data_IF_648099881794
#
_entry.id   IF_648099881794
#
_cell.length_a   1.000
_cell.length_b   1.000
_cell.length_c   1.000
_cell.angle_alpha   90.00
_cell.angle_beta   90.00
_cell.angle_gamma   90.00
#
_symmetry.space_group_name_H-M   'P 1'
#
loop_
_entity.id
_entity.type
_entity.pdbx_description
1 polymer ?
#
# COMPACT_ATOMS: atom_id res chain seq x y z
N UNK A 1 -12.26 11.98 13.51
CA UNK A 1 -12.53 11.24 12.22
C UNK A 1 -11.95 12.06 10.89
N UNK A 2 -11.79 13.11 10.66
CA UNK A 2 -11.28 14.23 9.90
C UNK A 2 -9.25 13.59 9.64
N UNK A 3 -8.97 12.75 10.03
CA UNK A 3 -7.65 12.40 9.94
C UNK A 3 -7.44 10.69 9.35
N UNK A 4 -8.33 10.49 9.61
CA UNK A 4 -8.60 8.86 9.04
C UNK A 4 -8.36 8.48 7.42
N UNK A 5 -7.31 7.66 7.18
CA UNK A 5 -6.98 7.64 5.58
C UNK A 5 -6.94 6.20 5.09
N UNK A 6 -7.39 6.03 3.88
CA UNK A 6 -7.99 4.97 3.21
C UNK A 6 -7.08 4.60 1.87
N UNK A 7 -6.30 3.44 1.56
CA UNK A 7 -6.76 3.04 -0.26
C UNK A 7 -7.79 2.18 0.07
N UNK A 8 -8.59 2.32 -1.12
CA UNK A 8 -9.51 1.21 -1.36
C UNK A 8 -8.60 0.93 -2.62
N UNK A 9 -8.72 -0.68 -2.41
CA UNK A 9 -7.69 -1.63 -3.45
C UNK A 9 -8.81 -1.65 -4.73
N UNK A 10 -8.32 -1.62 -6.08
CA UNK A 10 -9.20 -1.78 -7.26
C UNK A 10 -8.37 -2.61 -7.83
N UNK A 11 -8.47 -4.06 -7.24
CA UNK A 11 -8.20 -5.47 -7.83
C UNK A 11 -9.39 -5.74 -8.41
N UNK A 12 -9.69 -5.88 -10.30
CA UNK A 12 -9.93 -5.85 -10.83
C UNK A 12 -9.69 -5.72 -12.21
N UNK A 13 -9.85 -6.18 -13.39
CA UNK A 13 -9.80 -5.61 -14.94
C UNK A 13 -10.94 -4.85 -15.41
N UNK A 14 -11.95 -4.69 -14.44
CA UNK A 14 -13.14 -4.40 -15.29
C UNK A 14 -13.57 -3.18 -14.78
N UNK A 15 -13.09 -2.39 -15.90
CA UNK A 15 -13.34 -0.68 -16.04
C UNK A 15 -14.66 -0.13 -15.03
N UNK A 16 -15.89 -0.64 -15.59
CA UNK A 16 -17.02 0.02 -15.08
C UNK A 16 -16.91 -0.40 -13.39
N UNK A 17 -16.70 -1.59 -13.16
CA UNK A 17 -16.52 -2.06 -11.66
C UNK A 17 -15.87 -0.96 -10.40
N UNK A 18 -14.40 -0.66 -11.43
CA UNK A 18 -13.97 0.29 -10.73
C UNK A 18 -14.32 1.57 -10.92
N UNK A 19 -15.02 2.32 -11.64
CA UNK A 19 -15.61 3.57 -11.84
C UNK A 19 -16.71 3.22 -10.78
N UNK A 20 -17.57 1.97 -10.56
CA UNK A 20 -18.39 2.04 -9.21
C UNK A 20 -17.82 2.58 -8.06
N UNK A 21 -16.99 1.35 -7.95
CA UNK A 21 -16.16 1.22 -6.36
C UNK A 21 -15.71 3.08 -6.05
N UNK A 22 -15.36 4.25 -7.19
CA UNK A 22 -14.38 5.46 -7.28
C UNK A 22 -15.93 5.89 -6.63
N UNK A 23 -16.84 6.09 -7.63
CA UNK A 23 -18.08 6.77 -7.29
C UNK A 23 -18.81 6.30 -5.99
N UNK A 24 -18.98 5.47 -5.52
CA UNK A 24 -19.23 5.29 -4.05
C UNK A 24 -18.55 5.35 -2.76
N UNK A 25 -17.71 5.37 -3.01
CA UNK A 25 -16.49 5.72 -1.92
C UNK A 25 -15.83 7.64 -1.89
N UNK A 26 -16.33 8.17 -3.06
CA UNK A 26 -15.10 9.36 -2.81
C UNK A 26 -15.40 10.59 -1.82
N UNK A 27 -17.04 10.21 -2.03
CA UNK A 27 -17.44 11.63 -0.82
C UNK A 27 -18.15 10.87 0.46
N UNK A 28 -17.07 10.66 1.19
CA UNK A 28 -16.81 10.45 2.31
C UNK A 28 -16.19 10.71 3.21
N UNK A 29 -16.44 10.78 5.09
CA UNK A 29 -16.21 11.71 6.07
C UNK A 29 -14.64 11.52 6.12
N UNK A 30 -13.98 10.19 5.27
CA UNK A 30 -12.74 9.97 5.37
C UNK A 30 -11.92 10.18 4.38
N UNK A 31 -10.55 10.40 4.15
CA UNK A 31 -9.88 10.53 2.95
C UNK A 31 -9.34 9.31 2.33
N UNK A 32 -10.58 9.37 1.03
CA UNK A 32 -10.04 8.09 0.46
C UNK A 32 -9.07 8.13 -1.04
N UNK A 33 -8.27 7.26 -0.84
CA UNK A 33 -6.94 7.01 -2.34
C UNK A 33 -7.70 6.24 -2.77
N UNK A 34 -6.96 5.47 -4.33
CA UNK A 34 -7.45 4.33 -5.02
C UNK A 34 -5.63 3.60 -5.05
N UNK A 35 -5.97 2.75 -4.36
CA UNK A 35 -4.81 1.54 -5.00
C UNK A 35 -5.07 0.40 -5.77
N UNK A 36 -4.01 0.67 -7.28
CA UNK A 36 -3.98 0.11 -8.65
C UNK A 36 -3.14 -1.05 -8.25
N UNK A 37 -3.10 -2.20 -8.26
CA UNK A 37 -2.17 -3.20 -8.31
C UNK A 37 -1.76 -3.89 -9.70
N UNK A 38 -0.75 -4.86 -9.99
CA UNK A 38 -0.43 -5.50 -10.75
C UNK A 38 -1.06 -6.11 -11.85
N UNK A 39 -2.45 -6.28 -11.43
CA UNK A 39 -3.20 -7.37 -12.44
C UNK A 39 -4.03 -5.91 -13.14
N UNK A 40 -4.28 -4.62 -12.41
CA UNK A 40 -4.98 -3.71 -13.09
C UNK A 40 -3.59 -2.92 -14.25
N UNK A 41 -2.96 -2.72 -13.11
CA UNK A 41 -1.95 -1.87 -14.20
C UNK A 41 -1.50 -2.34 -15.62
N UNK A 42 -1.23 -4.03 -15.42
CA UNK A 42 -1.08 -4.96 -16.63
C UNK A 42 -2.07 -5.24 -17.80
N UNK A 43 -3.20 -4.65 -17.54
CA UNK A 43 -4.70 -5.07 -18.00
C UNK A 43 -4.72 -4.17 -19.72
N UNK A 44 -5.06 -4.62 -20.34
CA UNK A 44 -4.99 -3.97 -21.84
C UNK A 44 -5.52 -2.21 -21.74
N UNK A 45 -6.37 -1.85 -20.82
CA UNK A 45 -6.83 -0.42 -20.48
C UNK A 45 -6.55 0.00 -19.01
N UNK A 46 -5.80 -0.36 -18.45
CA UNK A 46 -5.46 -0.36 -16.37
C UNK A 46 -4.41 1.49 -17.15
N UNK A 47 -3.74 1.36 -17.65
CA UNK A 47 -2.92 2.70 -17.90
C UNK A 47 -3.28 3.62 -18.49
N UNK A 48 -4.51 3.23 -19.13
CA UNK A 48 -5.17 4.46 -19.85
C UNK A 48 -6.18 5.08 -19.34
N UNK A 49 -6.86 3.91 -18.47
CA UNK A 49 -8.03 4.24 -17.12
C UNK A 49 -7.09 5.50 -16.57
N UNK A 50 -5.95 5.35 -15.96
CA UNK A 50 -5.28 5.88 -14.76
C UNK A 50 -5.05 6.84 -15.28
N UNK A 51 -4.59 7.67 -16.34
CA UNK A 51 -4.21 8.76 -16.96
C UNK A 51 -5.55 9.81 -17.19
N UNK A 52 -6.64 8.98 -17.02
CA UNK A 52 -7.73 9.94 -16.92
C UNK A 52 -8.57 10.43 -15.76
N UNK A 53 -7.53 9.52 -14.76
CA UNK A 53 -8.67 9.79 -13.53
C UNK A 53 -7.71 11.26 -13.15
N UNK A 54 -8.98 11.91 -12.54
CA UNK A 54 -8.48 13.37 -12.07
C UNK A 54 -9.23 13.43 -10.91
N UNK A 55 -8.58 14.64 -10.18
CA UNK A 55 -8.70 15.13 -8.66
C UNK A 55 -9.26 14.04 -7.71
N UNK A 56 -7.95 12.82 -7.75
CA UNK A 56 -8.14 11.76 -6.74
C UNK A 56 -6.75 11.28 -6.45
N UNK A 57 -6.65 10.89 -5.10
CA UNK A 57 -5.16 10.22 -4.60
C UNK A 57 -5.67 8.81 -5.20
N UNK A 58 -4.33 8.63 -5.98
CA UNK A 58 -3.76 7.39 -6.93
C UNK A 58 -2.64 7.05 -6.64
N UNK A 59 -2.73 5.62 -5.90
CA UNK A 59 -1.74 4.88 -5.82
C UNK A 59 -1.08 3.64 -6.40
N UNK A 60 0.15 3.11 -7.36
CA UNK A 60 0.03 2.56 -8.08
C UNK A 60 1.13 1.46 -7.45
N UNK A 61 0.49 0.17 -6.95
CA UNK A 61 1.06 -0.62 -6.51
C UNK A 61 1.86 -1.77 -7.27
N UNK A 62 3.00 -1.37 -7.76
CA UNK A 62 3.98 -2.18 -8.62
C UNK A 62 4.91 -2.80 -7.69
N UNK A 63 5.19 -2.55 -6.86
CA UNK A 63 5.87 -3.13 -6.09
C UNK A 63 7.49 -3.87 -6.96
N UNK A 64 8.04 -2.70 -7.33
CA UNK A 64 9.19 -2.54 -8.00
C UNK A 64 10.18 -3.53 -7.21
N UNK A 65 11.14 -4.37 -8.22
CA UNK A 65 11.93 -4.97 -7.48
C UNK A 65 13.27 -5.39 -8.90
N UNK A 66 14.05 -4.45 -9.04
CA UNK A 66 14.80 -4.81 -10.18
C UNK A 66 16.45 -3.90 -9.56
N UNK A 67 17.25 -3.89 -10.54
CA UNK A 67 18.24 -3.21 -10.23
C UNK A 67 18.18 -1.57 -10.54
N UNK A 68 18.98 -0.85 -9.50
CA UNK A 68 18.84 0.95 -9.73
C UNK A 68 18.54 1.14 -11.33
N UNK A 69 18.96 0.87 -12.11
CA UNK A 69 19.03 1.60 -13.54
C UNK A 69 17.48 1.21 -14.00
N UNK A 70 16.92 0.45 -13.86
CA UNK A 70 15.75 -0.65 -14.68
C UNK A 70 14.34 0.14 -13.09
N UNK A 71 14.51 0.11 -12.20
CA UNK A 71 13.93 0.83 -10.70
C UNK A 71 13.58 2.26 -11.43
N UNK A 72 14.95 3.34 -11.56
CA UNK A 72 14.87 4.54 -12.31
C UNK A 72 13.78 4.79 -13.40
N UNK A 73 14.15 3.78 -14.48
CA UNK A 73 13.45 3.82 -15.70
C UNK A 73 11.62 3.81 -15.47
N UNK A 74 11.49 3.07 -15.23
CA UNK A 74 9.96 2.46 -14.03
C UNK A 74 9.74 3.92 -13.50
N UNK A 75 10.30 4.51 -12.89
CA UNK A 75 9.98 5.86 -12.17
C UNK A 75 9.71 6.77 -13.07
N UNK A 76 10.49 7.16 -14.21
CA UNK A 76 10.44 7.97 -15.56
C UNK A 76 9.31 7.21 -16.18
N UNK A 77 9.11 6.17 -16.53
CA UNK A 77 8.22 5.90 -17.60
C UNK A 77 6.07 6.02 -17.11
N UNK A 78 6.59 6.22 -15.72
CA UNK A 78 5.13 6.37 -15.01
C UNK A 78 5.10 7.79 -14.69
N UNK A 79 5.65 8.66 -15.34
CA UNK A 79 6.01 10.39 -14.70
C UNK A 79 4.45 11.08 -15.54
N UNK A 80 4.02 10.35 -16.86
CA UNK A 80 2.72 10.68 -17.43
C UNK A 80 1.46 10.36 -16.91
N UNK A 81 1.43 9.37 -16.10
CA UNK A 81 0.11 9.12 -15.04
C UNK A 81 0.62 10.08 -13.63
N UNK A 82 -0.81 10.48 -13.60
CA UNK A 82 -0.75 11.57 -12.49
C UNK A 82 -0.95 10.68 -11.00
N UNK A 83 0.31 9.72 -10.55
CA UNK A 83 -0.10 9.44 -9.51
C UNK A 83 0.90 9.69 -8.46
N UNK A 84 0.50 9.53 -7.20
CA UNK A 84 0.56 10.06 -6.06
C UNK A 84 1.58 8.99 -5.47
N UNK A 85 1.49 7.88 -4.94
CA UNK A 85 2.29 6.66 -4.44
C UNK A 85 2.71 5.49 -5.44
N UNK A 86 3.89 5.40 -5.19
CA UNK A 86 4.40 3.99 -5.77
C UNK A 86 5.01 3.22 -5.22
N UNK A 87 5.33 1.80 -5.40
CA UNK A 87 6.03 0.73 -4.41
C UNK A 87 7.10 0.80 -5.06
N UNK A 88 7.79 0.47 -3.98
CA UNK A 88 9.47 -0.58 -4.49
C UNK A 88 9.72 -1.16 -3.17
N UNK A 89 10.09 -3.02 -3.86
CA UNK A 89 10.68 -3.61 -2.62
C UNK A 89 12.19 -3.07 -1.72
N UNK A 90 12.26 -2.86 -0.41
CA UNK A 90 12.95 -2.54 -0.13
C UNK A 90 14.56 -3.71 -0.26
N UNK A 91 14.44 -5.00 -0.99
CA UNK A 91 14.62 -5.91 -1.37
C UNK A 91 15.99 -5.44 -2.19
N UNK A 92 15.57 -4.02 -3.00
CA UNK A 92 15.94 -3.99 -4.44
C UNK A 92 17.54 -3.21 -3.93
N UNK A 93 17.80 -2.84 -2.29
CA UNK A 93 18.89 -2.88 -1.73
C UNK A 93 19.22 -0.81 -1.54
N UNK A 94 19.95 -0.24 -1.29
CA UNK A 94 19.86 0.70 -0.86
C UNK A 94 20.11 2.12 -1.46
N UNK A 95 20.81 1.71 -3.21
CA UNK A 95 21.20 1.98 -3.89
C UNK A 95 20.15 2.25 -4.98
N UNK A 96 19.33 1.46 -5.58
CA UNK A 96 17.99 1.51 -6.21
C UNK A 96 17.21 2.16 -5.49
N UNK A 97 16.98 2.29 -4.31
CA UNK A 97 15.86 2.79 -3.09
C UNK A 97 16.10 4.83 -3.30
N UNK A 98 17.66 5.07 -3.03
CA UNK A 98 18.01 6.32 -3.00
C UNK A 98 17.90 6.70 -4.73
N UNK A 99 18.58 5.97 -5.93
CA UNK A 99 18.50 6.18 -7.23
C UNK A 99 16.99 6.54 -7.48
N UNK A 100 15.84 6.13 -6.91
CA UNK A 100 14.19 6.04 -7.21
C UNK A 100 13.92 7.35 -6.71
N UNK A 101 14.18 7.53 -5.06
CA UNK A 101 13.92 8.63 -4.41
C UNK A 101 14.52 10.35 -5.16
N UNK A 102 15.76 9.91 -5.75
CA UNK A 102 16.25 11.05 -6.79
C UNK A 102 14.95 11.94 -7.69
N UNK A 103 15.07 10.92 -8.27
CA UNK A 103 13.74 10.66 -9.74
C UNK A 103 12.73 11.02 -9.54
N UNK A 104 11.90 10.77 -8.19
CA UNK A 104 10.17 10.61 -8.18
C UNK A 104 9.47 12.11 -8.30
N UNK A 105 10.21 13.11 -8.07
CA UNK A 105 9.73 14.36 -8.06
C UNK A 105 8.72 14.22 -6.95
N UNK A 106 7.55 14.79 -7.57
CA UNK A 106 6.33 14.83 -6.63
C UNK A 106 5.71 13.30 -6.25
N UNK A 107 6.08 12.14 -6.96
CA UNK A 107 5.23 10.73 -6.58
C UNK A 107 6.31 10.42 -5.04
N UNK A 108 5.25 10.17 -3.91
CA UNK A 108 5.77 9.57 -2.77
C UNK A 108 6.13 8.14 -3.06
N UNK A 109 7.35 7.68 -3.00
CA UNK A 109 7.78 6.43 -2.71
C UNK A 109 7.71 5.65 -1.71
N UNK A 110 7.08 4.59 -1.56
CA UNK A 110 6.66 3.81 -0.94
C UNK A 110 7.90 2.51 -0.75
N UNK A 111 8.32 2.18 0.42
CA UNK A 111 9.34 0.87 0.50
C UNK A 111 8.64 0.13 0.88
N UNK A 112 8.25 -1.61 0.63
CA UNK A 112 7.88 -2.72 0.70
C UNK A 112 8.48 -3.42 1.52
N UNK A 113 8.14 -3.62 2.33
CA UNK A 113 9.09 -4.64 3.92
C UNK A 113 8.85 -6.22 3.39
N UNK A 114 8.79 -6.88 4.28
CA UNK A 114 7.92 -8.21 4.44
C UNK A 114 6.66 -8.39 3.75
N UNK A 115 6.34 -9.36 2.50
CA UNK A 115 5.45 -9.39 2.31
C UNK A 115 4.58 -9.77 3.83
N UNK A 116 2.73 -9.76 3.68
CA UNK A 116 2.17 -10.21 4.77
C UNK A 116 1.48 -11.42 4.55
N UNK A 117 1.76 -12.17 3.36
CA UNK A 117 1.89 -13.73 3.13
C UNK A 117 2.88 -14.52 3.86
N UNK A 118 4.03 -13.98 3.97
CA UNK A 118 5.40 -14.60 4.67
C UNK A 118 5.11 -14.71 6.05
N UNK A 119 5.64 -15.84 6.90
CA UNK A 119 6.13 -16.49 8.11
C UNK A 119 7.25 -16.04 8.34
N UNK A 120 7.70 -16.89 9.64
CA UNK A 120 8.78 -17.37 9.53
C UNK A 120 9.38 -18.04 8.81
N UNK A 121 8.72 -19.36 8.55
CA UNK A 121 9.14 -20.75 7.91
C UNK A 121 9.25 -20.27 6.38
N UNK A 122 8.08 -19.44 5.92
CA UNK A 122 8.28 -19.13 4.84
C UNK A 122 9.83 -17.75 4.37
N UNK A 123 9.90 -17.18 5.30
CA UNK A 123 11.29 -16.59 4.94
C UNK A 123 12.86 -17.46 5.04
N UNK A 124 12.41 -18.65 5.97
CA UNK A 124 13.98 -19.49 5.75
C UNK A 124 13.92 -20.23 4.95
N UNK A 125 12.65 -20.51 3.88
CA UNK A 125 12.43 -21.34 2.96
C UNK A 125 13.35 -20.53 1.75
N UNK A 126 13.00 -19.25 1.26
CA UNK A 126 14.16 -18.28 1.02
C UNK A 126 14.93 -17.75 1.05
N UNK A 127 15.82 -18.55 1.92
CA UNK A 127 17.08 -18.08 2.68
C UNK A 127 17.52 -17.11 3.55
N UNK A 128 16.39 -16.14 4.25
CA UNK A 128 16.30 -15.51 5.65
C UNK A 128 16.53 -16.26 6.53
N UNK A 129 18.08 -15.96 7.21
CA UNK A 129 18.09 -16.38 8.87
C UNK A 129 17.23 -15.34 9.46
N UNK A 130 17.01 -14.24 9.58
CA UNK A 130 16.45 -13.57 10.66
C UNK A 130 14.94 -13.43 10.89
N UNK A 131 14.15 -13.01 11.62
CA UNK A 131 13.25 -13.60 11.84
C UNK A 131 12.12 -12.33 11.13
N UNK A 132 11.15 -12.74 10.32
CA UNK A 132 10.04 -11.33 9.86
C UNK A 132 10.17 -10.22 10.74
N UNK A 133 9.84 -10.08 11.98
CA UNK A 133 9.76 -8.87 12.70
C UNK A 133 10.81 -7.93 12.89
N UNK A 134 12.39 -8.66 12.89
CA UNK A 134 13.83 -8.18 12.95
C UNK A 134 14.02 -7.55 11.54
N UNK A 135 13.43 -8.29 10.44
CA UNK A 135 13.76 -7.68 8.96
C UNK A 135 13.30 -6.92 8.34
N UNK A 136 11.94 -6.58 8.82
CA UNK A 136 10.80 -5.10 8.70
C UNK A 136 11.59 -4.03 9.42
N UNK A 137 12.19 -4.47 10.83
CA UNK A 137 12.70 -3.39 11.58
C UNK A 137 14.09 -3.16 10.29
N UNK A 138 14.87 -4.08 10.43
CA UNK A 138 15.89 -3.76 9.45
C UNK A 138 15.82 -2.67 8.22
N UNK A 139 15.04 -3.49 7.47
CA UNK A 139 14.71 -3.09 6.16
C UNK A 139 14.13 -1.34 6.34
N UNK A 140 13.04 -1.61 7.52
CA UNK A 140 12.59 0.46 7.90
C UNK A 140 13.72 1.66 7.66
N UNK A 141 14.87 0.63 8.51
CA UNK A 141 16.18 1.77 8.68
C UNK A 141 16.90 1.95 7.79
N UNK A 142 16.79 1.26 6.16
CA UNK A 142 16.97 1.32 5.19
C UNK A 142 16.32 1.94 4.45
N UNK A 143 15.03 2.06 4.28
CA UNK A 143 13.87 2.81 4.06
C UNK A 143 14.33 4.55 4.77
N UNK A 144 14.72 4.37 5.78
CA UNK A 144 15.25 5.87 6.42
C UNK A 144 15.87 6.57 5.82
N UNK A 145 17.42 5.90 5.66
CA UNK A 145 18.60 5.99 5.27
C UNK A 145 18.31 6.75 3.90
N UNK A 146 17.34 5.63 3.25
CA UNK A 146 17.29 6.27 1.52
C UNK A 146 16.03 7.59 1.35
N UNK A 147 15.77 7.91 2.60
CA UNK A 147 14.67 9.18 2.79
C UNK A 147 13.31 8.76 1.86
N UNK A 148 12.99 7.49 1.76
CA UNK A 148 11.90 7.30 1.31
C UNK A 148 10.50 7.88 2.04
N UNK A 149 9.17 8.48 1.35
CA UNK A 149 8.43 8.97 2.09
C UNK A 149 7.12 8.07 2.97
N UNK A 150 7.16 6.77 2.56
CA UNK A 150 6.33 5.80 3.45
C UNK A 150 7.33 4.51 3.22
N UNK A 151 6.39 3.71 4.17
CA UNK A 151 6.46 2.51 3.72
C UNK A 151 5.29 1.46 4.36
N UNK A 152 5.49 0.07 3.64
CA UNK A 152 4.08 -1.17 3.67
C UNK A 152 4.68 -1.58 4.66
N UNK A 153 4.00 -2.49 5.71
CA UNK A 153 4.44 -3.23 6.61
C UNK A 153 2.94 -3.68 7.22
N UNK A 154 2.84 -5.06 8.12
CA UNK A 154 1.55 -4.82 8.65
C UNK A 154 1.21 -4.35 9.92
N UNK A 155 0.51 -4.97 9.89
CA UNK A 155 -0.27 -3.40 11.54
C UNK A 155 0.17 -4.29 12.49
N UNK A 156 0.76 -5.63 12.80
CA UNK A 156 1.63 -6.02 13.83
C UNK A 156 3.24 -5.31 14.03
N UNK A 157 3.55 -5.08 12.98
CA UNK A 157 4.79 -4.12 13.31
C UNK A 157 5.43 -2.59 12.97
N UNK A 158 3.41 -2.58 12.85
CA UNK A 158 3.56 -0.94 13.18
C UNK A 158 4.35 -0.42 14.40
N UNK A 159 3.90 -0.34 15.43
CA UNK A 159 4.60 0.08 16.46
C UNK A 159 6.47 -0.06 16.74
N UNK A 160 6.82 -1.07 16.28
CA UNK A 160 8.26 -1.32 15.70
C UNK A 160 8.56 -0.29 15.30
N UNK A 161 8.32 -0.10 13.60
CA UNK A 161 8.75 0.27 12.40
C UNK A 161 8.57 1.90 12.77
N UNK A 162 7.85 2.14 13.33
CA UNK A 162 7.71 3.51 14.09
C UNK A 162 8.68 4.04 15.12
N UNK A 163 9.67 3.23 15.55
CA UNK A 163 10.48 3.95 16.76
C UNK A 163 12.19 3.95 15.79
N UNK A 164 12.02 3.48 14.22
CA UNK A 164 12.96 4.05 13.34
C UNK A 164 12.65 4.07 12.04
N UNK A 165 11.36 5.15 12.03
CA UNK A 165 11.10 5.22 10.71
C UNK A 165 9.89 6.33 11.10
N UNK A 166 9.72 7.91 10.81
CA UNK A 166 8.82 8.13 11.57
C UNK A 166 7.77 9.01 10.21
N UNK A 167 7.85 8.78 9.28
CA UNK A 167 6.74 9.52 7.71
C UNK A 167 5.60 8.38 8.26
N UNK A 168 5.03 8.35 6.76
CA UNK A 168 3.67 7.67 6.49
C UNK A 168 4.01 5.87 6.50
N UNK A 169 2.85 5.64 7.32
CA UNK A 169 2.61 3.95 7.29
C UNK A 169 1.56 3.59 7.07
N UNK A 170 1.44 2.52 5.56
CA UNK A 170 0.50 2.32 4.77
C UNK A 170 0.21 0.85 5.48
N UNK A 171 -0.54 0.07 5.89
CA UNK A 171 -0.89 -1.08 6.56
C UNK A 171 -1.84 -2.01 5.39
N UNK A 172 -1.88 -3.28 4.89
CA UNK A 172 -2.67 -3.48 3.97
C UNK A 172 -2.86 -4.50 5.35
N UNK A 173 -3.74 -5.33 4.63
CA UNK A 173 -4.47 -6.79 5.35
C UNK A 173 -5.50 -6.47 6.46
N UNK A 174 -6.42 -5.21 6.47
CA UNK A 174 -7.48 -4.82 7.16
C UNK A 174 -8.51 -5.96 6.72
N UNK A 175 -8.87 -6.42 7.97
CA UNK A 175 -10.33 -7.25 7.89
C UNK A 175 -11.38 -6.24 8.86
N UNK A 176 -12.77 -6.39 8.63
CA UNK A 176 -13.75 -6.54 9.72
C UNK A 176 -13.52 -7.02 11.21
N UNK A 177 -13.12 -8.83 10.52
CA UNK A 177 -13.26 -9.84 11.55
C UNK A 177 -11.76 -10.49 11.35
N UNK A 178 -11.32 -11.20 12.51
CA UNK A 178 -9.57 -11.21 12.62
C UNK A 178 -9.48 -12.94 11.46
N UNK A 179 -10.75 -13.12 11.11
CA UNK A 179 -10.61 -14.68 10.49
C UNK A 179 -10.58 -14.06 8.69
N UNK A 180 -9.37 -14.72 7.85
CA UNK A 180 -9.09 -14.57 6.69
C UNK A 180 -8.34 -16.01 6.36
N UNK A 181 -8.84 -16.28 5.16
CA UNK A 181 -8.25 -17.65 4.34
C UNK A 181 -6.95 -17.19 3.66
N UNK A 182 -6.82 -15.94 3.72
CA UNK A 182 -5.52 -15.54 2.31
C UNK A 182 -4.28 -14.86 3.43
N UNK A 183 -4.28 -14.02 4.65
CA UNK A 183 -3.67 -13.59 4.98
C UNK A 183 -3.23 -13.69 6.15
N UNK A 184 -2.15 -14.42 7.23
CA UNK A 184 -1.33 -15.18 8.21
C UNK A 184 -1.43 -13.46 8.91
N UNK A 185 -1.22 -12.28 8.33
CA UNK A 185 -1.35 -10.99 9.49
C UNK A 185 -2.25 -10.15 9.31
N UNK A 186 -3.48 -10.51 9.64
CA UNK A 186 -4.25 -9.07 9.79
C UNK A 186 -5.16 -8.75 11.09
N UNK A 187 -5.53 -7.35 11.11
CA UNK A 187 -5.97 -6.76 11.81
C UNK A 187 -7.52 -5.83 11.51
N UNK A 188 -7.96 -5.53 12.64
CA UNK A 188 -9.41 -4.17 12.47
C UNK A 188 -8.57 -3.39 11.94
N UNK A 189 -9.43 -2.57 11.13
CA UNK A 189 -9.07 -1.12 10.83
C UNK A 189 -8.95 -0.09 11.96
N UNK A 190 -9.71 -0.27 13.39
CA UNK A 190 -9.36 0.39 14.53
C UNK A 190 -8.10 0.06 15.68
N UNK A 191 -8.16 -1.37 14.98
CA UNK A 191 -6.47 -1.33 15.90
C UNK A 191 -5.13 -1.04 15.24
N UNK A 192 -5.48 -1.50 13.56
CA UNK A 192 -4.47 -0.96 12.78
C UNK A 192 -4.08 0.68 12.68
N UNK A 193 -5.13 1.58 12.94
CA UNK A 193 -4.67 3.16 13.33
C UNK A 193 -4.70 3.58 14.83
N UNK A 194 -4.94 2.31 15.75
CA UNK A 194 -4.27 2.74 17.22
C UNK A 194 -3.25 2.15 17.21
N UNK A 195 -2.71 1.27 16.48
CA UNK A 195 -1.17 0.98 16.55
C UNK A 195 -0.56 1.68 15.45
N UNK A 196 -0.44 3.31 14.89
CA UNK A 196 -0.08 4.28 14.45
C UNK A 196 0.03 4.13 13.25
N UNK A 197 -0.35 3.07 11.86
CA UNK A 197 -0.82 3.37 10.68
C UNK A 197 -1.30 4.72 10.19
N UNK A 198 -0.76 4.88 9.48
CA UNK A 198 -0.99 6.59 8.45
C UNK A 198 -2.46 6.41 7.59
N UNK A 199 -2.16 5.27 7.00
CA UNK A 199 -3.33 4.92 5.47
C UNK A 199 -3.33 3.17 6.20
N UNK A 200 -4.98 2.83 6.25
CA UNK A 200 -5.34 1.19 5.71
C UNK A 200 -5.30 1.34 4.29
N UNK A 201 -5.19 0.00 3.42
CA UNK A 201 -5.54 -0.42 2.38
C UNK A 201 -6.19 -1.66 2.46
N UNK A 202 -7.21 -1.67 2.33
CA UNK A 202 -8.68 -2.10 2.21
C UNK A 202 -8.63 -2.46 0.94
N UNK A 203 -9.32 -3.99 0.20
CA UNK A 203 -9.81 -4.67 -0.69
C UNK A 203 -11.15 -4.96 -0.40
N UNK A 204 -11.62 -6.17 -0.39
CA UNK A 204 -11.94 -7.30 -0.47
C UNK A 204 -13.58 -6.61 0.45
N UNK A 205 -13.23 -6.16 1.94
CA UNK A 205 -14.30 -5.84 3.13
C UNK A 205 -15.14 -4.23 2.36
N UNK A 206 -14.27 -3.93 1.32
CA UNK A 206 -14.96 -2.49 0.31
C UNK A 206 -15.92 -2.79 -0.64
N UNK A 207 -14.95 -3.84 -1.20
CA UNK A 207 -15.32 -3.82 -2.91
C UNK A 207 -16.07 -4.99 -3.40
N UNK A 208 -15.99 -5.83 -2.24
CA UNK A 208 -17.57 -7.29 -2.76
C UNK A 208 -18.83 -7.03 -2.05
N UNK A 209 -19.62 -7.34 -2.88
CA UNK A 209 -21.43 -6.90 -3.15
C UNK A 209 -21.23 -4.93 -3.10
N UNK A 210 -21.83 -4.95 -1.87
CA UNK A 210 -22.75 -3.29 -1.87
C UNK A 210 -21.77 -2.20 -1.22
N UNK A 211 -20.71 -1.92 -2.34
CA UNK A 211 -19.47 -0.73 -2.01
C UNK A 211 -19.82 0.70 -0.92
N UNK A 212 -21.11 0.82 -1.18
CA UNK A 212 -21.90 1.81 -1.12
C UNK A 212 -22.13 1.66 1.45
N UNK A 213 -22.74 0.37 1.22
CA UNK A 213 -22.87 0.18 2.44
C UNK A 213 -21.74 -0.39 3.38
N UNK A 214 -20.90 -1.15 2.10
CA UNK A 214 -19.20 -1.50 2.86
C UNK A 214 -18.64 -0.43 3.69
N UNK A 215 -18.58 0.91 2.86
CA UNK A 215 -17.91 1.97 3.63
C UNK A 215 -18.36 2.15 4.81
N UNK A 216 -19.97 2.37 4.40
CA UNK A 216 -20.47 3.17 5.63
C UNK A 216 -20.26 2.56 6.58
N UNK A 217 -20.28 0.65 6.79
CA UNK A 217 -19.84 0.11 8.10
C UNK A 217 -18.41 0.43 8.41
N UNK A 218 -17.25 0.40 7.28
CA UNK A 218 -15.89 1.02 7.63
C UNK A 218 -16.16 2.39 8.54
N UNK A 219 -17.23 3.15 8.17
CA UNK A 219 -16.71 4.51 8.95
C UNK A 219 -17.78 4.46 10.25
N UNK A 220 -18.42 3.41 10.61
CA UNK A 220 -19.28 3.27 11.50
C UNK A 220 -18.46 2.63 13.00
N UNK A 221 -17.87 1.31 11.88
CA UNK A 221 -16.77 0.79 12.76
C UNK A 221 -15.55 1.46 13.29
N UNK A 222 -15.35 2.41 12.82
CA UNK A 222 -14.09 3.71 12.89
C UNK A 222 -14.69 4.99 14.02
N UNK A 223 -16.17 4.95 14.11
CA UNK A 223 -16.57 6.16 15.45
C UNK A 223 -16.78 5.43 16.81
N UNK A 224 -17.09 4.38 17.01
CA UNK A 224 -17.37 3.20 18.26
C UNK A 224 -15.70 3.22 18.47
#
# INVERSE_FOLDING_TARGET
MKNKKIFVACDSTNISKIKRIIKDTQNTKIKVGYKFGLEFLNSKNGRAFISKIKKKIVFADLKIHDIPNTCVSTVRALKDLKINYLTIHIGSGIQALKAVKKVSGKIKIIGVTILTSLDNNALKQIGFKKKVKDLVVHQAKLANKANLDALVCSANEVQLVKKVFKKEIITPGIRFNSKSNDQKRVLTPREAFKNGSDWLVIGRPITKGNVKKNIYKLINHLKG
#
